data_IF_163852276375
#
_entry.id   IF_163852276375
#
_cell.length_a   1.000
_cell.length_b   1.000
_cell.length_c   1.000
_cell.angle_alpha   90.00
_cell.angle_beta   90.00
_cell.angle_gamma   90.00
#
_symmetry.space_group_name_H-M   'P 1'
#
loop_
_entity.id
_entity.type
_entity.pdbx_description
1 polymer ?
#
# COMPACT_ATOMS: atom_id res chain seq x y z
N UNK A 1 -9.94 10.05 -6.32
CA UNK A 1 -11.19 10.11 -5.11
C UNK A 1 -10.76 10.90 -4.50
N UNK A 2 -12.02 11.62 -3.69
CA UNK A 2 -11.58 12.62 -2.88
C UNK A 2 -12.14 11.63 -1.48
N UNK A 3 -11.02 12.04 -0.20
CA UNK A 3 -11.44 11.29 0.62
C UNK A 3 -13.08 12.19 1.36
N UNK A 4 -13.58 10.70 1.89
CA UNK A 4 -14.86 11.17 2.78
C UNK A 4 -14.67 10.67 4.42
N UNK A 5 -15.53 10.96 5.10
CA UNK A 5 -15.93 10.21 6.45
C UNK A 5 -16.56 9.11 6.07
N UNK A 6 -17.28 9.05 5.24
CA UNK A 6 -18.15 7.71 4.84
C UNK A 6 -16.99 6.84 4.34
N UNK A 7 -16.02 6.80 3.99
CA UNK A 7 -14.70 5.31 3.63
C UNK A 7 -13.68 5.50 5.13
N UNK A 8 -14.03 5.93 5.75
CA UNK A 8 -13.72 5.95 7.26
C UNK A 8 -14.37 5.02 8.39
N UNK A 9 -15.85 5.07 8.26
CA UNK A 9 -17.06 3.96 9.03
C UNK A 9 -16.82 2.60 8.30
N UNK A 10 -16.31 2.58 7.29
CA UNK A 10 -16.87 1.13 6.42
C UNK A 10 -16.80 -0.10 6.86
N UNK A 11 -16.09 0.00 8.46
CA UNK A 11 -15.78 -1.22 9.34
C UNK A 11 -16.09 -1.30 10.74
N UNK A 12 -16.71 -2.38 10.61
CA UNK A 12 -17.22 -2.41 12.18
C UNK A 12 -16.10 -3.08 12.40
N UNK A 13 -15.15 -3.94 12.30
CA UNK A 13 -13.61 -4.09 12.91
C UNK A 13 -12.79 -3.67 13.33
N UNK A 14 -12.91 -2.15 12.42
CA UNK A 14 -11.94 -1.29 12.71
C UNK A 14 -10.82 -1.19 11.62
N UNK A 15 -11.05 -2.00 10.45
CA UNK A 15 -10.19 -1.97 9.22
C UNK A 15 -10.61 -1.80 8.23
N UNK A 16 -10.05 -1.63 7.17
CA UNK A 16 -10.81 -1.07 5.88
C UNK A 16 -9.41 -1.45 4.78
N UNK A 17 -9.89 -2.12 3.38
CA UNK A 17 -9.05 -2.32 2.53
C UNK A 17 -8.24 -0.60 2.14
N UNK A 18 -6.92 -1.60 1.59
CA UNK A 18 -6.10 -0.29 1.63
C UNK A 18 -6.51 0.63 -0.24
N UNK A 19 -7.12 -0.15 -0.91
CA UNK A 19 -7.85 0.47 -2.09
C UNK A 19 -9.54 0.51 -2.57
N UNK A 20 -9.89 1.04 -3.46
CA UNK A 20 -11.31 0.68 -3.91
C UNK A 20 -11.03 0.08 -5.10
N UNK A 21 -12.21 -1.48 -5.24
CA UNK A 21 -11.95 -1.53 -6.93
C UNK A 21 -12.54 -0.44 -7.90
N UNK A 22 -12.20 -0.53 -8.86
CA UNK A 22 -12.96 0.38 -9.80
C UNK A 22 -14.04 0.17 -10.27
N UNK A 23 -15.02 0.48 -10.58
CA UNK A 23 -16.06 0.02 -11.49
C UNK A 23 -15.88 -0.65 -12.77
N UNK A 24 -16.66 -1.73 -12.97
CA UNK A 24 -15.62 -2.34 -14.05
C UNK A 24 -14.35 -2.77 -14.67
N UNK A 25 -13.40 -2.64 -13.13
CA UNK A 25 -12.21 -3.39 -13.73
C UNK A 25 -12.23 -4.24 -12.24
N UNK A 26 -11.85 -5.66 -12.86
CA UNK A 26 -11.07 -6.65 -11.88
C UNK A 26 -9.63 -6.11 -11.32
N UNK A 27 -9.17 -5.75 -9.88
CA UNK A 27 -7.69 -5.44 -9.39
C UNK A 27 -6.91 -6.87 -9.61
N UNK A 28 -5.72 -6.63 -10.15
CA UNK A 28 -5.22 -8.00 -10.63
C UNK A 28 -3.84 -7.81 -10.34
N UNK A 29 -3.20 -9.16 -9.35
CA UNK A 29 -1.84 -9.61 -8.92
C UNK A 29 -1.26 -9.93 -9.52
N UNK A 30 -0.13 -8.60 -10.13
CA UNK A 30 1.07 -8.63 -11.12
C UNK A 30 2.34 -9.64 -10.28
N UNK A 31 2.20 -9.73 -9.25
CA UNK A 31 3.61 -10.49 -8.69
C UNK A 31 3.09 -10.39 -7.20
N UNK A 32 3.21 -12.05 -6.81
CA UNK A 32 2.80 -12.80 -5.78
C UNK A 32 4.40 -12.65 -4.82
N UNK A 33 4.05 -12.68 -3.62
CA UNK A 33 4.75 -13.21 -2.09
C UNK A 33 5.76 -14.72 -2.60
N UNK A 34 6.76 -14.29 -2.08
CA UNK A 34 7.43 -15.90 -2.46
C UNK A 34 8.84 -15.61 -3.12
N UNK A 35 9.07 -16.89 -3.73
CA UNK A 35 10.33 -16.74 -4.37
C UNK A 35 10.10 -16.54 -6.16
N UNK A 36 10.70 -15.61 -6.49
CA UNK A 36 10.92 -15.02 -7.85
C UNK A 36 11.97 -14.71 -9.12
N UNK A 37 12.07 -15.13 -9.94
CA UNK A 37 12.57 -15.28 -10.96
C UNK A 37 12.76 -13.46 -11.84
N UNK A 38 13.81 -13.36 -11.69
CA UNK A 38 14.23 -11.74 -12.50
C UNK A 38 14.02 -12.34 -14.28
N UNK A 39 12.88 -11.48 -14.55
CA UNK A 39 13.20 -12.27 -16.24
C UNK A 39 13.80 -11.28 -17.03
N UNK A 40 14.97 -10.58 -17.16
CA UNK A 40 15.76 -10.28 -17.39
C UNK A 40 17.19 -10.79 -17.11
N UNK A 41 17.58 -10.68 -16.05
CA UNK A 41 18.41 -10.83 -15.47
C UNK A 41 18.79 -12.83 -15.07
N UNK A 42 17.69 -13.35 -14.86
CA UNK A 42 17.68 -14.82 -14.66
C UNK A 42 17.68 -15.01 -13.12
N UNK A 43 18.39 -14.24 -12.41
CA UNK A 43 18.37 -14.17 -11.00
C UNK A 43 17.45 -14.62 -10.11
N UNK A 44 17.56 -15.12 -9.48
CA UNK A 44 16.13 -15.61 -8.31
C UNK A 44 16.59 -14.34 -7.09
N UNK A 45 14.93 -14.07 -6.26
CA UNK A 45 14.97 -13.49 -5.29
C UNK A 45 13.76 -13.74 -4.66
N UNK A 46 13.43 -13.55 -3.69
CA UNK A 46 12.49 -13.18 -3.02
C UNK A 46 11.49 -12.03 -2.90
N UNK A 47 9.93 -11.79 -2.84
CA UNK A 47 9.45 -11.13 -2.97
C UNK A 47 8.50 -11.00 -1.39
N UNK A 48 9.29 -9.52 -0.66
CA UNK A 48 8.68 -9.85 0.08
C UNK A 48 7.51 -9.15 0.37
N UNK A 49 6.51 -9.45 -0.27
CA UNK A 49 5.23 -8.31 -0.38
C UNK A 49 4.33 -8.57 -1.48
N UNK A 50 2.82 -8.44 -1.89
CA UNK A 50 2.32 -8.59 -2.90
C UNK A 50 2.01 -7.33 -3.98
N UNK A 51 2.45 -7.47 -5.05
CA UNK A 51 2.30 -6.74 -6.36
C UNK A 51 0.79 -6.79 -7.12
N UNK A 52 -0.15 -5.65 -7.31
CA UNK A 52 -1.37 -5.18 -7.25
C UNK A 52 -0.89 -4.35 -8.86
N UNK A 53 -1.56 -4.35 -9.87
CA UNK A 53 -1.97 -3.85 -11.15
C UNK A 53 -2.91 -2.61 -10.70
N UNK A 54 -2.86 -1.56 -9.91
CA UNK A 54 -3.24 -0.56 -9.55
C UNK A 54 -2.76 0.82 -10.03
N UNK A 55 -3.17 1.25 -10.84
CA UNK A 55 -2.72 2.69 -11.30
C UNK A 55 -2.99 3.74 -10.81
N UNK A 56 -2.63 4.46 -10.10
CA UNK A 56 -3.39 6.37 -9.89
C UNK A 56 -4.38 5.84 -9.01
N UNK A 57 -4.39 4.32 -7.96
CA UNK A 57 -5.26 4.42 -7.23
C UNK A 57 -5.05 5.21 -5.54
N UNK A 58 -5.92 6.00 -5.27
CA UNK A 58 -6.23 6.39 -3.80
C UNK A 58 -6.08 5.14 -2.96
N UNK A 59 -5.04 5.16 -1.70
CA UNK A 59 -4.75 4.43 -1.11
C UNK A 59 -4.72 4.79 0.48
N UNK A 60 -5.52 4.16 0.89
CA UNK A 60 -6.35 4.32 2.64
C UNK A 60 -5.58 3.29 3.36
N UNK A 61 -5.51 4.02 5.10
CA UNK A 61 -5.39 3.19 5.88
C UNK A 61 -5.85 2.20 6.30
N UNK A 62 -4.96 0.91 6.78
CA UNK A 62 -5.98 -0.35 6.78
C UNK A 62 -6.33 -0.09 8.23
N UNK A 63 -6.12 0.65 8.96
CA UNK A 63 -6.37 0.80 10.40
C UNK A 63 -6.32 1.90 11.21
N UNK A 64 -6.14 1.87 12.42
CA UNK A 64 -5.99 3.18 13.10
C UNK A 64 -4.49 3.09 12.73
N UNK A 65 -3.23 3.99 13.00
CA UNK A 65 -2.11 3.58 13.21
C UNK A 65 -1.33 5.04 12.98
N UNK A 66 0.33 4.72 13.08
CA UNK A 66 1.06 6.12 12.81
C UNK A 66 2.25 5.81 11.52
N UNK A 67 2.44 6.81 10.75
CA UNK A 67 3.35 6.87 9.92
C UNK A 67 4.13 6.79 9.83
N UNK A 68 5.32 5.01 9.66
CA UNK A 68 6.49 5.29 10.74
C UNK A 68 7.71 5.36 9.67
N UNK A 69 7.68 5.71 8.23
CA UNK A 69 8.66 6.04 7.36
C UNK A 69 8.02 6.15 5.99
N UNK A 70 8.99 7.43 5.52
CA UNK A 70 8.45 7.66 4.22
C UNK A 70 9.84 7.74 3.39
N UNK A 71 10.10 7.30 2.21
CA UNK A 71 10.88 7.13 1.70
C UNK A 71 11.30 6.64 0.24
N UNK A 72 12.52 6.79 -0.61
CA UNK A 72 12.52 6.62 -1.78
C UNK A 72 13.30 5.26 -1.46
N UNK A 73 13.26 4.13 -1.97
CA UNK A 73 13.97 3.00 -1.80
C UNK A 73 13.95 2.44 -3.62
N UNK A 74 15.12 1.92 -3.88
CA UNK A 74 15.76 1.82 -5.15
C UNK A 74 15.08 0.27 -5.91
N UNK A 75 14.31 -0.48 -5.10
CA UNK A 75 14.06 -1.34 -5.39
C UNK A 75 11.95 -1.09 -5.75
N UNK A 76 11.60 -0.39 -3.99
CA UNK A 76 10.17 -0.05 -4.39
C UNK A 76 10.05 1.40 -4.67
N UNK A 77 10.61 1.98 -5.21
CA UNK A 77 10.74 3.84 -5.37
C UNK A 77 10.51 4.16 -4.23
N UNK A 78 9.11 5.56 -5.03
CA UNK A 78 8.95 6.32 -3.35
C UNK A 78 7.86 4.88 -2.02
N UNK A 79 8.31 5.06 -1.39
CA UNK A 79 7.54 4.37 -0.25
C UNK A 79 7.23 4.75 0.76
N UNK A 80 6.08 4.19 1.44
CA UNK A 80 5.39 4.54 2.70
C UNK A 80 5.36 3.67 3.85
N UNK A 81 5.81 3.38 5.06
CA UNK A 81 5.55 2.09 6.02
C UNK A 81 4.21 3.18 6.93
N UNK A 82 3.51 2.49 7.14
CA UNK A 82 2.56 2.52 8.42
C UNK A 82 2.79 1.41 9.34
N UNK A 83 2.55 2.19 10.63
CA UNK A 83 2.66 0.72 12.04
C UNK A 83 0.98 1.04 12.20
N UNK A 84 0.73 -0.35 12.53
CA UNK A 84 -0.78 -0.79 13.17
C UNK A 84 -0.22 -1.61 14.20
N UNK A 85 -0.09 -1.06 15.02
CA UNK A 85 0.20 -1.87 16.34
C UNK A 85 1.20 -2.30 16.37
N UNK A 86 1.54 -3.91 16.38
CA UNK A 86 2.89 -5.04 15.81
C UNK A 86 3.19 -5.01 14.89
N UNK A 87 2.42 -4.24 13.50
CA UNK A 87 2.58 -5.03 12.07
C UNK A 87 2.81 -3.34 11.72
N UNK A 88 3.99 -3.69 10.67
CA UNK A 88 4.08 -2.45 10.04
C UNK A 88 3.87 -2.97 8.44
N UNK A 89 2.69 -2.02 7.91
CA UNK A 89 2.49 -2.07 6.24
C UNK A 89 3.41 -1.13 5.33
N UNK A 90 4.13 -1.43 4.72
CA UNK A 90 4.88 -0.68 3.50
C UNK A 90 3.97 -0.58 2.09
N UNK A 91 3.76 0.47 1.86
CA UNK A 91 3.47 0.47 0.39
C UNK A 91 4.26 1.37 -0.30
N UNK A 92 4.48 0.79 -1.45
CA UNK A 92 5.66 0.60 -3.11
C UNK A 92 5.08 1.00 -3.91
N UNK A 93 5.92 1.48 -4.72
CA UNK A 93 5.71 2.69 -6.22
C UNK A 93 4.90 3.43 -6.37
N UNK A 94 4.97 4.40 -5.25
CA UNK A 94 4.33 4.95 -5.09
C UNK A 94 4.16 6.09 -6.12
N UNK A 95 3.53 7.28 -6.45
CA UNK A 95 3.15 8.56 -7.01
C UNK A 95 2.97 9.61 -6.21
N UNK A 96 2.63 9.45 -4.95
CA UNK A 96 2.40 10.72 -4.25
C UNK A 96 2.21 10.01 -2.69
N UNK A 97 2.32 10.55 -1.93
CA UNK A 97 2.40 10.31 -0.57
C UNK A 97 1.65 11.48 -0.06
N UNK A 98 0.52 11.26 0.92
CA UNK A 98 -0.23 12.15 1.72
C UNK A 98 0.24 12.79 2.83
N UNK A 99 0.36 11.34 3.66
CA UNK A 99 0.76 11.23 5.26
C UNK A 99 2.35 11.42 5.30
N UNK A 100 2.63 12.01 6.32
CA UNK A 100 3.67 12.64 6.45
C UNK A 100 4.62 11.69 7.72
N UNK A 101 5.55 11.17 8.13
CA UNK A 101 6.08 10.51 8.80
C UNK A 101 5.71 11.09 10.13
N UNK A 102 5.30 10.64 11.19
CA UNK A 102 5.14 10.64 12.56
C UNK A 102 3.63 11.44 12.63
N UNK A 103 2.83 10.63 11.42
CA UNK A 103 1.09 11.57 11.55
C UNK A 103 0.50 10.20 11.90
N UNK A 104 -0.75 10.43 12.12
CA UNK A 104 -1.36 9.53 13.18
C UNK A 104 -2.78 9.43 11.76
N UNK A 105 -2.87 8.48 11.68
CA UNK A 105 -3.82 7.91 10.69
C UNK A 105 -5.27 6.52 11.10
N UNK A 106 -6.20 6.90 10.32
CA UNK A 106 -7.19 6.56 10.65
C UNK A 106 -8.04 5.09 9.95
N UNK A 107 -8.32 4.53 9.79
CA UNK A 107 -9.28 3.76 9.00
C UNK A 107 -9.71 4.02 7.86
N UNK A 108 -9.12 3.74 6.95
CA UNK A 108 -9.99 4.46 5.42
C UNK A 108 -9.21 5.76 4.82
N UNK A 109 -8.65 6.62 5.54
CA UNK A 109 -7.83 7.77 5.22
C UNK A 109 -6.97 7.51 4.52
N UNK A 110 -7.11 8.13 3.35
CA UNK A 110 -6.21 8.36 2.53
C UNK A 110 -4.60 8.98 2.97
N UNK A 111 -3.61 8.05 2.23
CA UNK A 111 -2.35 8.24 2.63
C UNK A 111 -1.41 8.40 1.65
N UNK A 112 -1.90 7.54 0.49
CA UNK A 112 -0.97 7.55 -0.67
C UNK A 112 -1.74 7.85 -1.83
N UNK A 113 -0.88 8.05 -3.09
CA UNK A 113 -1.68 7.33 -4.65
C UNK A 113 -0.37 6.58 -4.81
N UNK A 114 -1.01 5.45 -5.53
CA UNK A 114 -0.33 4.34 -6.13
C UNK A 114 0.18 5.22 -7.39
N UNK A 115 1.64 4.63 -7.97
CA UNK A 115 1.98 4.71 -9.20
C UNK A 115 1.42 3.85 -10.72
N UNK A 116 2.26 3.49 -10.85
CA UNK A 116 2.02 2.41 -12.29
C UNK A 116 1.20 1.16 -11.94
N UNK A 117 2.10 0.49 -10.28
CA UNK A 117 1.59 -0.13 -9.81
C UNK A 117 1.50 -0.48 -8.21
N UNK A 118 1.28 -1.07 -7.47
CA UNK A 118 1.50 -0.90 -5.91
C UNK A 118 2.15 -2.37 -5.34
N UNK A 119 2.74 -2.44 -4.23
CA UNK A 119 3.56 -3.14 -3.75
C UNK A 119 3.01 -2.78 -2.17
N UNK A 120 2.76 -4.21 -1.60
CA UNK A 120 2.67 -3.96 -0.04
C UNK A 120 3.01 -5.32 0.70
N UNK A 121 3.71 -4.44 1.36
CA UNK A 121 4.60 -5.54 2.57
C UNK A 121 4.15 -5.85 3.88
N UNK A 122 4.15 -6.55 4.57
CA UNK A 122 3.49 -6.30 5.90
C UNK A 122 4.84 -6.99 6.94
N UNK A 123 5.17 -6.68 8.09
CA UNK A 123 6.19 -6.86 8.74
C UNK A 123 5.61 -6.79 9.99
N UNK A 124 6.01 -8.05 10.50
CA UNK A 124 5.75 -8.05 12.29
C UNK A 124 6.72 -7.57 13.07
#
# INVERSE_FOLDING_TARGET
MKYTEEMILSSESGYCMPFEERQGKDVELSLGYGEQTDPVTGKEYFHHGIDFDVRCYTLAAVASGIVSGVGNDPMLGICQSIRYGEYEVTYGHLSNVFAQFGQRVKAGQPVALSGDKLHIGVKF
#
